data_IF_254591856059
#
_entry.id   IF_254591856059
#
_cell.length_a   1.000
_cell.length_b   1.000
_cell.length_c   1.000
_cell.angle_alpha   90.00
_cell.angle_beta   90.00
_cell.angle_gamma   90.00
#
_symmetry.space_group_name_H-M   'P 1'
#
loop_
_entity.id
_entity.type
_entity.pdbx_description
1 polymer ?
#
# COMPACT_ATOMS: atom_id res chain seq x y z
N UNK A 1 -32.91 -2.96 28.18
CA UNK A 1 -33.17 -2.69 26.76
C UNK A 1 -33.46 -1.40 26.77
N UNK A 2 -32.40 -0.43 26.20
CA UNK A 2 -32.13 1.00 26.04
C UNK A 2 -33.43 1.58 25.08
N UNK A 3 -34.46 2.20 25.34
CA UNK A 3 -35.21 2.52 24.00
C UNK A 3 -34.21 3.09 22.71
N UNK A 4 -34.44 2.82 22.14
CA UNK A 4 -33.71 3.07 20.58
C UNK A 4 -33.84 4.63 19.99
N UNK A 5 -35.39 5.23 21.16
CA UNK A 5 -35.89 6.35 19.98
C UNK A 5 -34.72 7.26 21.46
N UNK A 6 -33.72 7.27 22.01
CA UNK A 6 -32.67 7.78 22.73
C UNK A 6 -31.20 7.90 22.60
N UNK A 7 -30.98 7.41 20.97
CA UNK A 7 -29.79 6.83 20.83
C UNK A 7 -28.64 8.68 20.13
N UNK A 8 -27.56 8.62 20.88
CA UNK A 8 -27.38 9.97 20.83
C UNK A 8 -26.89 10.43 19.08
N UNK A 9 -26.87 9.15 18.01
CA UNK A 9 -26.37 9.09 17.07
C UNK A 9 -27.97 9.66 16.13
N UNK A 10 -28.67 9.24 16.32
CA UNK A 10 -30.19 9.39 16.06
C UNK A 10 -30.22 10.75 16.12
N UNK A 11 -29.97 10.91 17.34
CA UNK A 11 -30.33 12.88 17.62
C UNK A 11 -29.30 13.77 16.63
N UNK A 12 -28.13 13.15 16.85
CA UNK A 12 -26.92 13.76 16.01
C UNK A 12 -27.58 13.89 14.52
N UNK A 13 -28.20 12.56 13.55
CA UNK A 13 -28.54 12.56 12.61
C UNK A 13 -29.55 13.15 12.09
N UNK A 14 -30.74 13.25 12.54
CA UNK A 14 -31.85 14.59 12.55
C UNK A 14 -31.08 16.09 13.00
N UNK A 15 -30.43 16.15 13.64
CA UNK A 15 -29.87 17.83 13.81
C UNK A 15 -28.67 18.48 12.73
N UNK A 16 -27.96 16.95 11.81
CA UNK A 16 -27.67 17.56 10.86
C UNK A 16 -28.35 17.62 9.61
N UNK A 17 -29.65 16.94 9.79
CA UNK A 17 -30.59 17.28 8.70
C UNK A 17 -31.06 18.86 8.64
N UNK A 18 -31.81 18.89 9.99
CA UNK A 18 -32.30 20.10 9.94
C UNK A 18 -30.99 21.15 9.56
N UNK A 19 -30.08 20.96 10.00
CA UNK A 19 -28.85 21.75 10.02
C UNK A 19 -28.80 22.39 8.57
N UNK A 20 -28.70 21.28 7.57
CA UNK A 20 -28.32 21.31 6.10
C UNK A 20 -29.97 22.20 5.36
N UNK A 21 -31.17 21.66 6.03
CA UNK A 21 -32.26 22.58 5.39
C UNK A 21 -32.06 24.07 6.28
N UNK A 22 -31.48 24.37 6.71
CA UNK A 22 -31.59 25.98 7.48
C UNK A 22 -30.28 26.61 6.53
N UNK A 23 -28.97 25.71 6.33
CA UNK A 23 -28.52 26.33 4.95
C UNK A 23 -28.48 26.75 4.13
N UNK A 24 -29.96 25.63 3.39
CA UNK A 24 -30.37 26.24 2.34
C UNK A 24 -31.41 27.17 2.30
N UNK A 25 -31.25 27.68 3.53
CA UNK A 25 -32.09 28.93 4.10
C UNK A 25 -34.01 28.96 3.75
N UNK A 26 -34.42 27.32 3.54
CA UNK A 26 -35.69 26.95 3.55
C UNK A 26 -36.76 26.95 4.50
N UNK A 27 -37.89 26.93 5.03
CA UNK A 27 -38.72 26.33 5.91
C UNK A 27 -39.19 24.86 5.92
N UNK A 28 -39.85 24.06 7.27
CA UNK A 28 -40.22 22.58 7.25
C UNK A 28 -41.22 22.96 6.32
N UNK A 29 -42.34 24.15 5.78
CA UNK A 29 -43.22 24.20 4.59
C UNK A 29 -42.24 23.40 3.20
N UNK A 30 -41.64 24.55 3.23
CA UNK A 30 -40.96 24.60 1.84
C UNK A 30 -40.19 23.23 1.35
N UNK A 31 -39.49 22.67 2.58
CA UNK A 31 -39.18 21.71 2.42
C UNK A 31 -40.26 19.99 2.32
N UNK A 32 -41.17 20.02 2.95
CA UNK A 32 -42.24 19.64 2.66
C UNK A 32 -42.83 19.32 1.83
N UNK A 33 -43.38 20.64 0.86
CA UNK A 33 -43.55 20.72 -0.71
C UNK A 33 -42.56 19.54 -1.71
N UNK A 34 -41.23 20.10 -1.80
CA UNK A 34 -40.59 19.48 -2.38
C UNK A 34 -40.73 17.98 -2.49
N UNK A 35 -41.01 17.33 -1.16
CA UNK A 35 -40.90 16.09 -0.80
C UNK A 35 -41.59 15.94 -0.91
N UNK A 36 -43.51 16.37 -1.59
CA UNK A 36 -45.04 15.89 -1.64
C UNK A 36 -45.17 15.91 -0.56
N UNK A 37 -44.88 15.95 0.58
CA UNK A 37 -45.45 15.42 2.44
C UNK A 37 -45.64 16.64 2.79
N UNK A 38 -46.55 16.22 4.09
CA UNK A 38 -47.67 17.22 4.61
C UNK A 38 -46.00 17.71 5.75
N UNK A 39 -46.48 19.24 5.94
CA UNK A 39 -45.25 19.93 6.67
C UNK A 39 -45.09 18.91 7.95
N UNK A 40 -45.82 18.00 8.51
CA UNK A 40 -45.71 17.10 10.06
C UNK A 40 -44.63 16.37 9.88
N UNK A 41 -44.59 15.33 8.54
CA UNK A 41 -43.65 15.08 8.48
C UNK A 41 -41.81 15.22 8.47
N UNK A 42 -41.80 16.73 8.14
CA UNK A 42 -40.74 17.27 8.34
C UNK A 42 -40.34 17.83 9.26
N UNK A 43 -41.19 18.47 10.63
CA UNK A 43 -41.45 18.56 11.99
C UNK A 43 -40.80 17.49 13.04
N UNK A 44 -42.03 16.31 12.09
CA UNK A 44 -41.59 14.95 13.51
C UNK A 44 -40.49 14.01 12.90
N UNK A 45 -39.37 14.40 12.03
CA UNK A 45 -38.40 13.69 11.88
C UNK A 45 -37.58 14.80 12.47
N UNK A 46 -37.52 15.86 12.36
CA UNK A 46 -36.31 17.01 12.69
C UNK A 46 -37.01 16.71 14.61
N UNK A 47 -37.94 16.89 14.93
CA UNK A 47 -38.14 16.27 16.39
C UNK A 47 -37.48 14.74 17.05
N UNK A 48 -37.79 14.16 16.28
CA UNK A 48 -37.11 13.04 16.83
C UNK A 48 -38.66 12.14 17.07
N UNK A 49 -39.61 12.62 16.78
CA UNK A 49 -40.90 11.97 16.58
C UNK A 49 -41.25 10.95 16.17
N UNK A 50 -40.44 10.95 14.62
CA UNK A 50 -40.53 9.86 13.79
C UNK A 50 -39.25 9.55 13.07
N UNK A 51 -38.98 8.26 12.98
CA UNK A 51 -37.55 7.93 12.24
C UNK A 51 -37.82 7.85 10.68
N UNK A 52 -36.16 8.32 10.01
CA UNK A 52 -36.13 8.27 8.69
C UNK A 52 -35.58 6.95 8.52
N UNK A 53 -36.26 6.41 7.50
CA UNK A 53 -35.32 5.63 6.63
C UNK A 53 -34.37 5.68 5.71
N UNK A 54 -33.45 4.47 4.97
CA UNK A 54 -32.85 5.16 3.80
C UNK A 54 -33.48 5.49 2.49
N UNK A 55 -34.59 5.34 2.40
CA UNK A 55 -34.93 5.80 1.02
C UNK A 55 -35.39 7.35 1.24
N UNK A 56 -36.25 7.46 2.76
CA UNK A 56 -36.33 9.28 3.12
C UNK A 56 -35.41 9.76 2.81
N UNK A 57 -34.48 9.29 3.75
CA UNK A 57 -32.79 9.76 3.77
C UNK A 57 -32.60 10.46 2.02
N UNK A 58 -32.79 9.12 1.39
CA UNK A 58 -32.15 9.56 -0.24
C UNK A 58 -32.85 10.52 -0.43
N UNK A 59 -34.14 10.84 -0.49
CA UNK A 59 -35.03 12.02 -0.86
C UNK A 59 -35.09 13.08 -0.07
N UNK A 60 -35.11 13.09 0.86
CA UNK A 60 -34.61 14.32 1.53
C UNK A 60 -33.27 15.40 1.13
N UNK A 61 -32.36 14.45 0.86
CA UNK A 61 -31.20 15.20 0.48
C UNK A 61 -31.37 15.80 -0.82
N UNK A 62 -31.91 14.80 -1.69
CA UNK A 62 -32.02 15.32 -3.22
C UNK A 62 -32.92 16.54 -2.98
N UNK A 63 -33.73 16.84 -2.58
CA UNK A 63 -34.58 18.30 -2.44
C UNK A 63 -34.05 18.99 -1.67
N UNK A 64 -32.70 18.94 -0.68
CA UNK A 64 -31.66 20.13 -0.08
C UNK A 64 -30.63 19.86 -1.24
N UNK A 65 -30.73 19.45 -2.62
CA UNK A 65 -29.75 19.73 -3.33
C UNK A 65 -28.37 18.89 -2.86
N UNK A 66 -28.23 18.09 -2.17
CA UNK A 66 -27.06 17.88 -1.41
C UNK A 66 -26.62 16.54 -1.75
N UNK A 67 -25.24 16.01 -1.66
CA UNK A 67 -24.96 14.47 -2.19
C UNK A 67 -24.91 14.12 -0.77
N UNK A 68 -25.19 12.89 -0.82
CA UNK A 68 -25.67 11.49 -0.42
C UNK A 68 -24.35 11.43 0.50
N UNK A 69 -22.88 11.48 0.19
CA UNK A 69 -21.60 11.30 0.53
C UNK A 69 -20.78 12.45 1.17
N UNK A 70 -21.60 13.74 1.00
CA UNK A 70 -20.93 14.93 1.92
C UNK A 70 -22.17 14.87 2.80
N UNK A 71 -23.03 14.42 3.41
CA UNK A 71 -24.05 14.24 4.19
C UNK A 71 -23.31 13.19 5.23
N UNK A 72 -22.88 11.94 4.88
CA UNK A 72 -22.41 10.82 5.39
C UNK A 72 -20.87 11.03 6.03
N UNK A 73 -20.02 12.20 5.16
CA UNK A 73 -19.19 12.99 5.91
C UNK A 73 -19.11 13.70 7.04
N UNK A 74 -20.24 14.81 7.30
CA UNK A 74 -20.48 15.68 8.11
C UNK A 74 -21.21 14.46 9.25
N UNK A 75 -21.97 13.71 8.85
CA UNK A 75 -22.50 12.69 9.83
C UNK A 75 -21.55 12.10 10.48
N UNK A 76 -20.67 11.37 10.11
CA UNK A 76 -19.25 11.33 10.49
C UNK A 76 -18.34 12.05 11.12
N UNK A 77 -18.14 13.27 10.90
CA UNK A 77 -17.19 14.32 11.81
C UNK A 77 -17.85 14.06 13.36
N UNK A 78 -17.85 12.48 13.63
CA UNK A 78 -16.35 12.97 14.83
C UNK A 78 -15.73 11.59 14.25
N UNK A 79 -14.18 11.51 13.92
CA UNK A 79 -13.33 10.92 13.21
C UNK A 79 -13.03 10.17 12.36
N UNK A 80 -12.92 10.79 11.29
CA UNK A 80 -11.63 10.52 10.45
C UNK A 80 -11.24 11.56 10.21
N UNK A 81 -9.68 11.36 10.46
CA UNK A 81 -8.59 11.96 10.61
C UNK A 81 -8.38 12.77 9.22
N UNK A 82 -8.37 13.72 9.42
CA UNK A 82 -8.02 15.30 8.35
C UNK A 82 -6.55 14.35 7.49
N UNK A 83 -7.19 14.26 6.09
CA UNK A 83 -5.95 13.37 5.55
C UNK A 83 -4.62 14.38 5.70
N UNK A 84 -3.49 13.86 4.89
CA UNK A 84 -2.00 14.94 4.82
C UNK A 84 -2.29 15.90 4.10
N UNK A 85 -3.54 15.84 2.94
CA UNK A 85 -3.88 16.74 1.47
C UNK A 85 -5.26 17.87 2.36
N UNK A 86 -5.71 17.48 3.46
CA UNK A 86 -6.93 18.52 3.67
C UNK A 86 -5.81 19.60 5.05
N UNK A 87 -4.63 18.31 5.84
CA UNK A 87 -3.94 19.47 6.55
C UNK A 87 -2.89 20.25 5.20
N UNK A 88 -2.33 19.66 4.46
CA UNK A 88 -1.69 21.05 3.69
C UNK A 88 -2.63 21.61 2.32
N UNK A 89 -3.88 21.80 2.55
CA UNK A 89 -4.67 22.34 1.42
C UNK A 89 -4.50 22.22 0.37
N UNK A 90 -4.38 20.80 -0.31
CA UNK A 90 -3.89 20.35 -1.38
C UNK A 90 -4.87 19.69 -2.00
N UNK A 91 -5.30 19.68 -3.50
CA UNK A 91 -5.84 18.74 -3.91
C UNK A 91 -5.22 17.86 -4.52
N UNK A 92 -5.43 16.47 -5.01
CA UNK A 92 -4.70 15.41 -5.14
C UNK A 92 -4.01 15.72 -6.48
N UNK A 93 -4.72 17.18 -7.50
CA UNK A 93 -3.97 17.60 -9.22
C UNK A 93 -2.83 17.81 -8.68
N UNK A 94 -2.77 19.08 -7.77
CA UNK A 94 -1.50 19.50 -7.57
C UNK A 94 -0.41 18.58 -6.86
N UNK A 95 -0.86 18.16 -6.13
CA UNK A 95 -0.02 16.47 -5.65
C UNK A 95 0.54 15.91 -6.85
N UNK A 96 -0.51 15.93 -7.67
CA UNK A 96 0.30 14.80 -9.06
C UNK A 96 1.41 15.72 -9.84
N UNK A 97 1.04 16.91 -9.69
CA UNK A 97 2.05 17.91 -10.77
C UNK A 97 3.02 18.23 -9.87
N UNK A 98 3.37 18.32 -8.75
CA UNK A 98 4.37 18.18 -7.61
C UNK A 98 5.50 17.14 -7.99
N UNK A 99 4.38 16.23 -7.60
CA UNK A 99 5.26 14.71 -8.03
C UNK A 99 6.11 14.51 -9.63
N UNK A 100 5.50 15.40 -10.43
CA UNK A 100 6.21 15.11 -12.09
C UNK A 100 7.12 16.14 -12.03
N UNK A 101 7.24 17.12 -11.41
CA UNK A 101 8.34 17.90 -11.53
C UNK A 101 9.51 18.10 -10.49
N UNK A 102 9.08 16.73 -9.44
CA UNK A 102 10.23 16.10 -8.73
C UNK A 102 10.39 14.95 -8.52
N UNK A 103 10.89 14.53 -9.53
CA UNK A 103 10.95 13.26 -9.82
C UNK A 103 11.85 11.92 -8.54
N UNK A 104 12.59 12.85 -7.83
CA UNK A 104 13.21 12.25 -6.79
C UNK A 104 12.62 11.85 -5.70
N UNK A 105 11.68 12.92 -5.19
CA UNK A 105 10.31 12.88 -4.36
C UNK A 105 9.34 11.92 -4.75
N UNK A 106 9.49 11.58 -6.32
CA UNK A 106 7.76 10.96 -6.77
C UNK A 106 8.70 9.20 -6.44
N UNK A 107 10.16 9.38 -6.99
CA UNK A 107 10.82 8.04 -6.48
C UNK A 107 10.82 7.09 -5.02
N UNK A 108 11.43 8.29 -4.50
CA UNK A 108 10.94 8.27 -2.71
C UNK A 108 9.43 7.37 -2.41
N UNK A 109 8.39 8.22 -3.23
CA UNK A 109 7.21 7.75 -2.28
C UNK A 109 6.76 6.43 -3.08
N UNK A 110 7.20 6.56 -4.48
CA UNK A 110 6.96 5.33 -5.10
C UNK A 110 7.68 3.97 -4.37
N UNK A 111 8.70 4.18 -3.71
CA UNK A 111 9.29 2.98 -2.74
C UNK A 111 8.00 2.59 -1.97
N UNK A 112 7.83 3.78 -0.82
CA UNK A 112 6.54 3.51 0.40
C UNK A 112 5.49 2.56 0.05
N UNK A 113 4.71 3.29 -1.46
CA UNK A 113 3.60 2.92 -2.44
C UNK A 113 3.79 1.04 -2.37
N UNK A 114 5.10 1.00 -2.75
CA UNK A 114 5.45 -0.18 -3.27
C UNK A 114 5.46 -1.08 -2.10
N UNK A 115 5.79 -0.83 -1.01
CA UNK A 115 6.01 -1.34 0.37
C UNK A 115 4.60 -1.65 0.98
N UNK A 116 3.21 -0.85 0.86
CA UNK A 116 2.30 -0.90 1.38
C UNK A 116 1.28 -1.87 0.18
N UNK A 117 1.94 -1.85 -1.30
CA UNK A 117 1.13 -2.74 -1.93
C UNK A 117 1.99 -3.67 -1.69
N UNK A 118 3.09 -4.51 -1.43
CA UNK A 118 3.56 -5.82 -1.28
C UNK A 118 3.28 -6.55 -0.27
N UNK A 119 2.56 -5.49 1.23
CA UNK A 119 1.93 -5.55 2.41
C UNK A 119 0.74 -6.63 2.32
N UNK A 120 -0.15 -5.58 1.03
CA UNK A 120 -1.50 -5.98 0.82
C UNK A 120 -1.43 -7.57 0.21
N UNK A 121 -0.82 -7.42 -0.56
CA UNK A 121 -0.28 -8.85 -1.38
C UNK A 121 -0.06 -10.02 -0.72
N UNK A 122 0.70 -9.51 0.35
CA UNK A 122 1.20 -11.04 1.27
C UNK A 122 -0.06 -11.17 2.29
N UNK A 123 -0.80 -10.38 2.68
CA UNK A 123 -1.94 -10.41 3.20
C UNK A 123 -2.57 -11.45 2.98
N UNK A 124 -2.98 -11.24 1.59
CA UNK A 124 -3.77 -11.80 1.02
C UNK A 124 -3.41 -13.40 0.72
N UNK A 125 -2.36 -14.01 1.17
CA UNK A 125 -1.85 -15.20 0.77
C UNK A 125 -2.18 -15.86 2.11
N UNK A 126 -3.20 -17.24 1.44
CA UNK A 126 -3.46 -17.98 2.31
C UNK A 126 -2.36 -18.98 3.22
N UNK A 127 -2.17 -19.36 4.54
CA UNK A 127 -1.14 -19.68 5.14
C UNK A 127 0.01 -18.76 5.86
N UNK A 128 -0.21 -17.56 5.61
CA UNK A 128 0.83 -16.30 6.13
C UNK A 128 -0.11 -16.40 7.64
N UNK A 129 0.74 -16.11 9.04
CA UNK A 129 -0.07 -16.43 9.88
C UNK A 129 0.35 -15.13 10.87
N UNK A 130 1.70 -14.76 9.97
CA UNK A 130 2.00 -13.39 11.00
C UNK A 130 3.13 -12.59 10.01
N UNK A 131 2.88 -11.28 10.06
CA UNK A 131 3.35 -10.04 8.78
C UNK A 131 3.68 -8.75 9.80
N UNK A 132 5.05 -8.25 9.74
CA UNK A 132 5.70 -7.28 9.98
C UNK A 132 6.01 -6.51 9.72
N UNK A 133 5.69 -4.79 8.88
CA UNK A 133 7.41 -4.15 8.93
C UNK A 133 8.28 -4.35 9.68
N UNK A 134 9.24 -4.76 9.07
CA UNK A 134 10.98 -4.23 9.73
C UNK A 134 11.56 -2.87 10.22
N UNK A 135 11.40 -2.32 11.54
CA UNK A 135 12.26 -0.97 11.41
C UNK A 135 13.47 -1.25 11.55
N UNK A 136 14.27 -0.07 10.78
CA UNK A 136 15.55 0.06 10.23
C UNK A 136 16.62 -0.31 11.78
N UNK A 137 16.11 -0.05 12.78
CA UNK A 137 16.65 0.16 14.26
C UNK A 137 16.34 -1.66 14.86
N UNK A 138 15.68 -2.44 14.54
CA UNK A 138 16.15 -3.89 14.97
C UNK A 138 16.55 -5.18 14.10
N UNK A 139 16.86 -5.51 13.64
CA UNK A 139 17.84 -7.19 13.87
C UNK A 139 18.26 -7.39 12.92
N UNK A 140 19.13 -8.69 13.10
CA UNK A 140 20.54 -9.26 12.83
C UNK A 140 20.44 -9.52 11.05
N UNK A 141 19.34 -9.69 10.48
CA UNK A 141 19.10 -9.87 8.94
C UNK A 141 18.13 -8.93 8.18
N UNK A 142 18.40 -8.23 7.01
CA UNK A 142 18.09 -7.02 6.31
C UNK A 142 16.67 -7.50 5.70
N UNK A 143 15.76 -6.70 5.63
CA UNK A 143 14.45 -6.64 4.63
C UNK A 143 13.34 -5.65 4.81
N UNK A 144 12.69 -5.69 4.00
CA UNK A 144 11.41 -4.64 4.18
C UNK A 144 10.27 -5.00 4.83
N UNK A 145 10.35 -6.29 5.00
CA UNK A 145 9.02 -7.25 5.42
C UNK A 145 9.31 -8.45 5.60
N UNK A 146 8.48 -8.73 6.95
CA UNK A 146 9.16 -9.63 7.77
C UNK A 146 7.89 -10.83 7.57
N UNK A 147 7.73 -11.71 7.59
CA UNK A 147 6.61 -12.72 7.14
C UNK A 147 6.72 -14.36 7.69
N UNK A 148 6.17 -15.00 8.30
CA UNK A 148 5.37 -16.88 8.71
C UNK A 148 4.89 -16.70 7.63
N UNK A 149 5.11 -17.90 6.81
CA UNK A 149 4.38 -18.96 5.97
C UNK A 149 4.51 -20.02 6.57
N UNK A 150 3.45 -20.96 6.64
CA UNK A 150 3.77 -22.38 6.72
C UNK A 150 4.44 -22.38 7.97
N UNK A 151 4.94 -22.03 9.35
CA UNK A 151 5.63 -21.90 10.31
C UNK A 151 6.95 -21.68 9.88
N UNK A 152 7.28 -21.01 9.13
CA UNK A 152 8.96 -21.08 8.25
C UNK A 152 8.71 -19.28 8.00
N UNK A 153 9.73 -18.64 8.92
CA UNK A 153 9.90 -17.13 8.69
C UNK A 153 10.93 -16.65 7.61
N UNK A 154 10.50 -15.41 6.81
CA UNK A 154 11.02 -15.14 5.78
C UNK A 154 11.45 -13.37 5.46
N UNK A 155 12.36 -13.16 5.09
CA UNK A 155 12.77 -11.94 5.36
C UNK A 155 12.29 -11.56 4.05
N UNK A 156 11.69 -10.51 3.34
CA UNK A 156 11.72 -9.89 1.99
C UNK A 156 11.94 -8.58 2.09
N UNK A 157 13.04 -8.52 0.45
CA UNK A 157 13.72 -7.19 0.47
C UNK A 157 12.82 -6.43 -0.97
N UNK A 158 12.06 -5.53 -0.62
CA UNK A 158 11.47 -4.71 -1.73
C UNK A 158 12.02 -3.96 -2.61
N UNK A 159 12.17 -4.00 -4.00
CA UNK A 159 12.78 -2.64 -4.59
C UNK A 159 12.33 -2.55 -5.88
N UNK A 160 12.53 -1.58 -6.62
CA UNK A 160 11.07 -1.08 -7.90
C UNK A 160 12.15 -0.91 -8.80
N UNK A 161 12.05 -1.37 -9.93
CA UNK A 161 12.55 -0.87 -11.65
C UNK A 161 13.11 0.14 -11.65
N UNK A 162 14.16 0.62 -11.99
CA UNK A 162 14.70 1.94 -12.98
C UNK A 162 14.19 2.34 -13.66
N UNK A 163 13.47 3.96 -13.42
CA UNK A 163 12.53 4.38 -14.45
C UNK A 163 13.25 4.39 -15.90
N UNK A 164 14.46 5.14 -16.29
CA UNK A 164 15.66 5.33 -16.91
C UNK A 164 16.21 3.96 -17.55
N UNK A 165 15.94 2.49 -17.23
CA UNK A 165 16.26 1.41 -17.49
C UNK A 165 15.10 0.75 -18.21
N UNK A 166 14.11 1.04 -17.96
CA UNK A 166 12.76 0.53 -18.78
C UNK A 166 12.58 0.24 -19.78
N UNK A 167 12.70 -0.76 -20.87
CA UNK A 167 12.04 -0.43 -22.30
C UNK A 167 11.58 -1.74 -23.06
N UNK A 168 10.99 -1.39 -24.11
CA UNK A 168 9.52 -2.41 -24.72
C UNK A 168 10.85 -2.66 -25.70
N UNK A 169 10.38 -3.98 -25.86
CA UNK A 169 10.97 -4.56 -27.11
C UNK A 169 9.87 -5.09 -28.09
N UNK A 170 9.59 -4.37 -29.17
CA UNK A 170 8.81 -4.32 -30.13
C UNK A 170 8.62 -5.91 -30.81
N UNK A 171 9.93 -6.41 -30.84
CA UNK A 171 9.70 -7.30 -31.85
C UNK A 171 9.58 -8.43 -31.25
N UNK A 172 10.00 -8.76 -30.12
CA UNK A 172 9.49 -9.80 -28.71
C UNK A 172 8.79 -9.78 -27.97
N UNK A 173 7.47 -8.57 -27.72
CA UNK A 173 6.88 -8.00 -27.35
C UNK A 173 6.98 -7.81 -25.57
N UNK A 174 7.97 -7.19 -25.08
CA UNK A 174 8.79 -7.88 -23.99
C UNK A 174 8.81 -6.58 -23.22
N UNK A 175 8.79 -6.36 -22.08
CA UNK A 175 9.54 -5.56 -21.06
C UNK A 175 11.02 -5.63 -21.04
N UNK A 176 11.80 -4.87 -20.46
CA UNK A 176 12.96 -5.00 -19.86
C UNK A 176 13.19 -3.96 -18.85
N UNK A 177 14.35 -4.28 -18.09
CA UNK A 177 14.39 -3.25 -17.04
C UNK A 177 15.97 -3.53 -16.35
N UNK A 178 16.33 -2.72 -15.34
CA UNK A 178 16.61 -3.47 -13.83
C UNK A 178 16.41 -2.46 -12.68
N UNK A 179 16.37 -3.71 -11.71
CA UNK A 179 16.08 -3.49 -10.30
C UNK A 179 17.53 -2.96 -9.57
N UNK A 180 17.49 -2.10 -8.76
CA UNK A 180 19.42 -1.95 -7.97
C UNK A 180 18.58 -2.61 -6.78
N UNK A 181 19.46 -3.33 -6.14
CA UNK A 181 19.39 -4.59 -5.32
C UNK A 181 20.50 -4.35 -4.43
N UNK A 182 20.55 -2.64 -3.52
CA UNK A 182 21.75 -2.63 -3.08
C UNK A 182 21.23 -1.61 -1.97
N UNK A 183 22.41 -1.36 -0.57
CA UNK A 183 21.63 -0.70 0.21
C UNK A 183 21.74 0.99 -0.15
N UNK A 184 20.93 1.59 0.91
CA UNK A 184 21.19 3.27 1.10
C UNK A 184 22.37 3.80 0.76
N UNK A 185 23.21 3.53 2.23
CA UNK A 185 24.78 3.63 2.49
C UNK A 185 25.42 2.52 2.61
N UNK A 186 26.74 3.29 1.90
CA UNK A 186 27.73 2.12 2.52
C UNK A 186 28.17 1.84 3.69
N UNK A 187 28.23 0.79 4.06
CA UNK A 187 28.80 0.31 5.19
C UNK A 187 29.74 -0.84 5.65
N UNK A 188 30.39 -0.83 6.44
CA UNK A 188 31.86 -2.21 6.54
C UNK A 188 30.55 -3.58 6.90
N UNK A 189 30.49 -4.58 6.03
CA UNK A 189 30.25 -6.05 6.00
C UNK A 189 31.47 -6.77 5.77
N UNK A 190 31.22 -7.64 6.58
CA UNK A 190 32.13 -8.96 6.86
C UNK A 190 31.78 -10.21 6.33
N UNK A 191 32.71 -11.00 5.68
CA UNK A 191 32.62 -11.50 4.32
C UNK A 191 32.94 -13.22 5.04
N UNK A 192 32.55 -13.89 4.24
CA UNK A 192 32.65 -15.34 4.81
C UNK A 192 33.81 -15.69 4.47
N UNK A 193 35.07 -15.41 3.52
CA UNK A 193 36.21 -15.61 3.51
C UNK A 193 36.93 -14.55 5.12
N UNK A 194 36.89 -14.18 5.56
CA UNK A 194 36.85 -13.44 7.42
C UNK A 194 37.29 -11.77 6.46
N UNK A 195 37.55 -11.81 5.15
CA UNK A 195 37.64 -9.99 5.11
C UNK A 195 36.22 -9.48 5.25
N UNK A 196 36.76 -8.09 5.14
CA UNK A 196 35.81 -7.19 5.53
C UNK A 196 35.63 -5.75 4.22
N UNK A 197 34.71 -5.41 3.78
CA UNK A 197 34.04 -4.49 2.77
C UNK A 197 33.26 -3.52 3.27
N UNK A 198 33.79 -2.17 2.58
CA UNK A 198 33.10 -0.66 2.61
C UNK A 198 32.13 -1.10 0.88
N UNK A 199 30.97 -1.24 1.43
CA UNK A 199 30.19 -1.59 0.20
C UNK A 199 28.23 -1.28 0.11
N UNK A 200 28.04 -0.73 -1.08
CA UNK A 200 26.29 -0.96 -0.90
C UNK A 200 25.88 -2.21 -1.19
N UNK A 201 26.48 -2.80 -1.75
CA UNK A 201 26.03 -4.27 -2.35
C UNK A 201 25.63 -5.16 -1.10
N UNK A 202 24.66 -5.56 -1.17
CA UNK A 202 24.23 -6.99 -0.62
C UNK A 202 24.44 -8.01 -0.63
N UNK A 203 24.36 -8.62 1.03
CA UNK A 203 25.02 -10.45 0.90
C UNK A 203 24.01 -10.82 0.45
N UNK A 204 24.37 -12.33 -0.23
CA UNK A 204 23.66 -13.44 -0.96
C UNK A 204 23.60 -14.14 1.07
N UNK A 205 22.10 -14.11 0.98
CA UNK A 205 21.74 -14.51 2.18
C UNK A 205 21.46 -13.34 3.48
N UNK A 206 21.54 -12.24 3.14
CA UNK A 206 21.04 -10.96 4.03
C UNK A 206 19.80 -10.77 4.05
N UNK A 207 18.81 -11.16 3.20
CA UNK A 207 17.49 -11.93 3.15
C UNK A 207 17.22 -12.56 2.66
N UNK A 208 15.78 -13.18 2.28
CA UNK A 208 15.09 -14.85 2.39
C UNK A 208 14.81 -14.12 0.37
N UNK A 209 13.80 -13.40 0.03
CA UNK A 209 13.37 -13.23 -1.05
C UNK A 209 13.81 -11.67 -1.24
N UNK A 210 13.73 -11.69 -2.82
CA UNK A 210 13.69 -9.94 -3.44
C UNK A 210 12.08 -10.08 -4.17
N UNK A 211 11.31 -8.96 -4.07
CA UNK A 211 10.48 -8.96 -4.27
C UNK A 211 10.63 -7.34 -5.54
N UNK A 212 10.42 -7.50 -6.73
CA UNK A 212 10.53 -6.42 -7.43
C UNK A 212 9.39 -5.62 -7.95
N UNK A 213 9.05 -4.65 -7.68
CA UNK A 213 7.70 -4.01 -8.31
C UNK A 213 7.74 -4.04 -9.86
N UNK A 214 6.72 -4.37 -10.53
CA UNK A 214 6.84 -4.37 -11.95
C UNK A 214 6.15 -3.10 -12.67
N UNK A 215 5.76 -1.94 -11.74
CA UNK A 215 4.72 -1.44 -12.17
C UNK A 215 5.32 -0.04 -13.16
N UNK A 216 6.75 0.21 -13.38
CA UNK A 216 7.16 1.01 -14.67
C UNK A 216 6.84 -0.15 -16.02
N UNK A 217 6.50 -0.64 -16.13
CA UNK A 217 6.49 -1.61 -17.38
C UNK A 217 5.03 -1.27 -17.59
N UNK A 218 3.81 -2.06 -17.16
CA UNK A 218 2.60 -1.69 -18.10
C UNK A 218 2.24 -0.45 -16.77
N UNK A 219 2.40 0.12 -16.22
CA UNK A 219 1.31 0.57 -15.23
C UNK A 219 0.50 0.05 -14.15
N UNK A 220 0.71 -1.61 -13.78
CA UNK A 220 -0.06 -2.19 -12.88
C UNK A 220 0.67 -2.33 -11.95
N UNK A 221 0.46 -2.59 -10.82
CA UNK A 221 0.67 -3.06 -9.18
C UNK A 221 0.97 -4.61 -9.71
N UNK A 222 2.06 -5.19 -10.04
CA UNK A 222 2.51 -6.43 -9.78
C UNK A 222 3.89 -6.40 -9.56
N UNK A 223 4.40 -7.77 -8.90
CA UNK A 223 5.82 -7.73 -8.02
C UNK A 223 6.27 -9.21 -8.99
N UNK A 224 7.33 -9.46 -9.14
CA UNK A 224 8.02 -11.00 -9.48
C UNK A 224 9.27 -10.60 -7.99
N UNK A 225 9.09 -12.25 -7.66
CA UNK A 225 9.62 -12.83 -6.25
C UNK A 225 10.90 -13.49 -7.50
N UNK A 226 12.36 -13.27 -6.41
CA UNK A 226 13.21 -14.39 -6.46
C UNK A 226 13.66 -15.25 -5.64
N UNK A 227 14.40 -15.83 -5.13
CA UNK A 227 15.24 -16.43 -4.30
C UNK A 227 16.35 -15.75 -3.97
N UNK A 228 16.93 -14.97 -2.89
CA UNK A 228 18.38 -14.36 -2.58
C UNK A 228 19.13 -15.19 -3.58
N UNK A 229 19.03 -16.84 -2.74
CA UNK A 229 20.36 -17.56 -3.08
C UNK A 229 20.42 -18.11 -4.76
N UNK A 230 19.64 -17.60 -5.93
CA UNK A 230 19.58 -17.46 -7.43
C UNK A 230 19.57 -15.60 -8.10
N UNK A 231 19.41 -15.35 -6.95
CA UNK A 231 20.22 -13.98 -7.93
C UNK A 231 21.48 -13.78 -8.26
N UNK A 232 21.76 -12.87 -9.42
CA UNK A 232 23.21 -12.61 -10.07
C UNK A 232 23.77 -12.08 -9.03
N UNK A 233 25.26 -12.44 -8.89
CA UNK A 233 26.44 -12.03 -8.10
C UNK A 233 27.23 -10.78 -8.75
N UNK A 234 27.74 -10.22 -8.12
CA UNK A 234 28.66 -9.01 -8.49
C UNK A 234 29.73 -9.41 -9.46
N UNK A 235 29.96 -8.68 -10.63
CA UNK A 235 31.23 -9.11 -11.32
C UNK A 235 32.24 -7.52 -11.16
N UNK A 236 32.02 -7.09 -10.14
CA UNK A 236 33.12 -5.75 -10.34
C UNK A 236 34.73 -6.48 -10.40
N UNK A 237 35.81 -5.89 -11.33
CA UNK A 237 37.05 -6.14 -11.23
C UNK A 237 37.72 -6.21 -9.75
N UNK A 238 37.31 -4.86 -8.92
CA UNK A 238 38.05 -4.72 -7.85
C UNK A 238 37.86 -5.56 -6.77
N UNK A 239 37.07 -6.87 -6.98
CA UNK A 239 36.98 -7.66 -5.70
C UNK A 239 37.03 -9.31 -6.12
N UNK A 240 37.26 -9.55 -5.25
CA UNK A 240 37.94 -11.36 -5.45
C UNK A 240 36.94 -11.90 -6.20
N UNK A 241 37.35 -13.20 -6.54
CA UNK A 241 36.57 -14.03 -7.13
C UNK A 241 35.08 -14.45 -6.16
N UNK A 242 35.61 -14.77 -4.91
CA UNK A 242 34.76 -15.31 -3.64
C UNK A 242 34.26 -13.68 -2.82
N UNK A 243 34.28 -12.63 -3.07
CA UNK A 243 33.84 -11.49 -2.73
C UNK A 243 32.66 -11.49 -3.42
N UNK A 244 33.30 -11.06 -4.90
CA UNK A 244 31.79 -11.26 -6.06
C UNK A 244 30.89 -12.51 -6.24
N UNK A 245 31.26 -13.34 -5.32
CA UNK A 245 30.09 -14.59 -5.51
C UNK A 245 29.51 -14.52 -4.15
N UNK A 246 29.65 -13.67 -3.42
CA UNK A 246 29.48 -13.32 -1.95
C UNK A 246 28.22 -12.51 -1.94
N UNK A 247 28.50 -11.92 -2.65
CA UNK A 247 27.48 -10.08 -3.33
C UNK A 247 26.58 -10.17 -4.03
N UNK A 248 25.63 -9.84 -4.13
CA UNK A 248 24.29 -9.47 -4.90
C UNK A 248 25.11 -8.55 -5.70
N UNK A 249 24.83 -8.51 -7.57
CA UNK A 249 24.75 -8.07 -8.06
C UNK A 249 23.90 -6.56 -7.82
N UNK A 250 24.50 -5.45 -8.38
CA UNK A 250 23.97 -3.95 -8.28
C UNK A 250 22.82 -3.76 -8.45
N UNK A 251 22.75 -4.21 -10.21
CA UNK A 251 21.84 -4.30 -11.23
C UNK A 251 21.02 -5.67 -11.45
N UNK A 252 19.95 -5.78 -10.89
CA UNK A 252 19.50 -7.33 -11.41
C UNK A 252 18.39 -6.78 -12.50
N UNK A 253 18.74 -7.84 -13.95
CA UNK A 253 18.08 -7.62 -14.73
C UNK A 253 16.37 -8.02 -14.59
N UNK A 254 15.70 -7.60 -14.80
CA UNK A 254 14.23 -8.01 -14.95
C UNK A 254 13.75 -7.72 -16.18
N UNK A 255 12.45 -8.61 -16.74
CA UNK A 255 11.33 -8.35 -17.28
C UNK A 255 10.27 -8.82 -17.11
N UNK A 256 9.47 -8.67 -18.69
CA UNK A 256 7.88 -8.99 -18.47
C UNK A 256 7.51 -8.97 -19.84
N UNK A 257 6.95 -10.88 -19.59
CA UNK A 257 6.88 -12.11 -18.99
C UNK A 257 8.35 -11.69 -17.86
N UNK A 258 8.30 -12.86 -17.20
CA UNK A 258 9.64 -13.01 -15.87
C UNK A 258 9.95 -13.73 -16.74
N UNK A 259 11.51 -14.05 -16.44
CA UNK A 259 12.23 -15.13 -16.73
C UNK A 259 12.82 -15.33 -15.41
N UNK A 260 13.59 -16.73 -15.38
CA UNK A 260 13.95 -17.65 -14.12
C UNK A 260 15.48 -16.10 -13.80
N UNK A 261 15.20 -15.86 -12.67
CA UNK A 261 15.00 -16.78 -11.35
C UNK A 261 13.68 -16.36 -10.81
N UNK A 262 12.90 -15.51 -11.83
CA UNK A 262 11.58 -14.81 -11.29
C UNK A 262 10.77 -15.56 -10.85
N UNK A 263 9.54 -15.60 -10.01
CA UNK A 263 8.42 -16.23 -9.55
C UNK A 263 6.90 -14.84 -9.96
N UNK A 264 6.11 -15.16 -10.89
CA UNK A 264 4.90 -14.40 -11.16
C UNK A 264 4.31 -14.11 -9.49
N UNK A 265 4.42 -15.77 -8.57
CA UNK A 265 3.50 -15.67 -7.78
C UNK A 265 4.33 -16.35 -6.53
N UNK A 266 4.10 -15.17 -5.56
CA UNK A 266 5.07 -15.32 -3.97
C UNK A 266 5.05 -16.69 -3.41
N UNK A 267 3.34 -17.06 -3.56
CA UNK A 267 3.36 -18.76 -2.83
C UNK A 267 4.07 -19.72 -3.42
N UNK A 268 3.96 -19.61 -5.02
CA UNK A 268 4.46 -20.77 -5.10
C UNK A 268 5.91 -20.93 -5.06
N UNK A 269 6.84 -19.27 -5.06
CA UNK A 269 8.33 -19.46 -4.32
C UNK A 269 8.16 -20.12 -2.87
N UNK A 270 7.56 -19.44 -2.34
CA UNK A 270 6.78 -19.87 -0.60
C UNK A 270 6.96 -21.46 -0.50
N UNK A 271 6.46 -22.05 -1.02
CA UNK A 271 5.94 -23.01 -0.98
C UNK A 271 7.05 -24.34 -1.32
N UNK A 272 7.34 -23.49 -2.50
CA UNK A 272 8.98 -24.47 -3.05
C UNK A 272 10.01 -24.08 -2.04
N UNK A 273 10.26 -22.98 -1.52
CA UNK A 273 10.89 -22.82 -0.41
C UNK A 273 10.97 -23.94 1.03
N UNK A 274 9.48 -23.38 0.98
CA UNK A 274 9.54 -24.42 2.35
C UNK A 274 9.68 -25.93 2.51
N UNK A 275 8.76 -27.12 1.09
CA UNK A 275 9.30 -27.73 0.63
C UNK A 275 10.95 -28.50 0.65
N UNK A 276 11.43 -26.90 0.40
CA UNK A 276 12.78 -27.54 0.39
C UNK A 276 13.72 -27.73 1.50
N UNK A 277 12.80 -26.97 2.73
CA UNK A 277 13.75 -26.69 4.23
C UNK A 277 13.88 -25.54 4.36
N UNK A 278 13.92 -24.35 3.65
CA UNK A 278 14.11 -23.24 3.78
C UNK A 278 13.26 -21.89 4.87
N UNK A 279 13.95 -21.15 4.85
CA UNK A 279 13.23 -20.36 5.90
C UNK A 279 13.87 -20.32 7.43
N UNK A 280 13.94 -19.40 8.16
CA UNK A 280 14.20 -19.72 9.60
C UNK A 280 12.95 -20.18 10.76
N UNK A 281 13.40 -20.46 11.83
CA UNK A 281 12.69 -21.10 12.77
C UNK A 281 11.68 -19.88 13.13
N UNK A 282 10.37 -19.31 13.71
CA UNK A 282 10.06 -18.28 13.89
C UNK A 282 10.15 -17.95 15.80
N UNK A 283 11.21 -18.97 16.20
CA UNK A 283 11.15 -18.90 17.44
C UNK A 283 12.94 -18.27 17.66
N UNK A 284 13.53 -18.36 16.93
CA UNK A 284 15.09 -18.43 17.04
C UNK A 284 15.87 -16.68 16.55
#
# INVERSE_FOLDING_TARGET
MTSLAHDPRYKKFRQLLAAYRLRQEITQMQLAEKLGRPQSFVSKYENGDRRIDFIELSEIIEALGIKLLDFMHDFHEEASPSSILDEWEITPTQLTEMLAENPSLRGMLLRYVAELKLKALVVSIPNVTYITKLDDHQRKKRGDLFLIYRKRAFHLESKSLQSNSVQWDETHKRWSGKAQVDGSDKRSINLPDGSTLNTTLLLRGEFDILAVNCHAFEGKWHFIFARNADLPTSNYRGYSEEQNKSLIANLVPVSWPPEPPFYVNLRDLLDEMVDSGEGMNPTT
#
